data_IF_098803903486
#
_entry.id   IF_098803903486
#
_cell.length_a   1.000
_cell.length_b   1.000
_cell.length_c   1.000
_cell.angle_alpha   90.00
_cell.angle_beta   90.00
_cell.angle_gamma   90.00
#
_symmetry.space_group_name_H-M   'P 1'
#
loop_
_entity.id
_entity.type
_entity.pdbx_description
1 polymer ?
#
# COMPACT_ATOMS: atom_id res chain seq x y z
N UNK A 1 -18.92 11.70 -2.93
CA UNK A 1 -18.10 12.06 -1.64
C UNK A 1 -16.89 11.35 -2.01
N UNK A 2 -15.70 11.61 -2.56
CA UNK A 2 -14.59 10.79 -3.07
C UNK A 2 -13.81 10.53 -1.38
N UNK A 3 -14.03 9.19 -0.81
CA UNK A 3 -12.76 9.21 0.20
C UNK A 3 -11.42 9.78 -0.16
N UNK A 4 -11.16 10.72 -0.10
CA UNK A 4 -9.91 10.61 -0.88
C UNK A 4 -8.56 11.51 0.54
N UNK A 5 -9.18 10.98 1.66
CA UNK A 5 -8.39 11.34 2.85
C UNK A 5 -7.26 9.63 3.27
N UNK A 6 -7.06 8.98 1.89
CA UNK A 6 -5.74 7.80 1.91
C UNK A 6 -4.91 8.29 2.14
N UNK A 7 -4.35 9.14 2.94
CA UNK A 7 -2.66 9.27 3.19
C UNK A 7 -1.61 8.97 1.87
N UNK A 8 -1.26 9.29 1.00
CA UNK A 8 -0.80 9.02 -0.23
C UNK A 8 0.85 8.30 0.49
N UNK A 9 0.88 7.28 0.19
CA UNK A 9 1.86 6.03 0.23
C UNK A 9 3.14 6.41 -0.91
N UNK A 10 4.32 6.39 -0.30
CA UNK A 10 5.58 6.33 -1.15
C UNK A 10 6.35 5.03 -1.05
N UNK A 11 6.81 4.14 -2.21
CA UNK A 11 7.75 3.32 -2.02
C UNK A 11 8.97 3.25 -0.43
N UNK A 12 8.83 2.18 0.34
CA UNK A 12 9.67 2.40 1.66
C UNK A 12 8.89 2.58 2.85
N UNK A 13 7.53 3.03 2.50
CA UNK A 13 6.46 3.41 3.81
C UNK A 13 6.15 1.71 4.41
N UNK A 14 5.89 2.21 5.92
CA UNK A 14 5.74 0.59 6.63
C UNK A 14 4.11 0.95 6.11
N UNK A 15 3.49 -0.31 6.12
CA UNK A 15 1.70 -0.55 5.84
C UNK A 15 1.20 -1.57 6.88
N UNK A 16 0.61 -1.63 7.57
CA UNK A 16 -0.49 -3.27 7.29
C UNK A 16 -1.37 -3.47 6.49
N UNK A 17 -1.91 -4.90 6.34
CA UNK A 17 -3.12 -4.92 6.05
C UNK A 17 -3.96 -5.12 6.88
N UNK A 18 -5.25 -4.44 6.58
CA UNK A 18 -6.01 -4.01 7.43
C UNK A 18 -7.19 -5.65 7.71
N UNK A 19 -6.90 -6.47 6.75
CA UNK A 19 -7.49 -7.72 7.15
C UNK A 19 -6.81 -8.26 8.23
N UNK A 20 -5.56 -8.63 8.28
CA UNK A 20 -4.10 -9.25 9.00
C UNK A 20 -3.13 -8.18 9.43
N UNK A 21 -3.24 -7.64 10.74
CA UNK A 21 -2.82 -6.65 11.34
C UNK A 21 -1.37 -6.56 11.90
N UNK A 22 -1.23 -8.46 11.65
CA UNK A 22 -0.03 -8.78 12.95
C UNK A 22 1.38 -8.90 12.00
N UNK A 23 1.53 -8.36 10.97
CA UNK A 23 2.68 -8.19 10.22
C UNK A 23 2.96 -6.65 9.35
N UNK A 24 4.29 -6.13 9.79
CA UNK A 24 4.32 -4.94 8.94
C UNK A 24 4.88 -5.11 7.63
N UNK A 25 4.10 -4.79 6.71
CA UNK A 25 4.30 -4.88 5.39
C UNK A 25 5.51 -3.33 5.14
N UNK A 26 6.24 -3.80 3.48
CA UNK A 26 7.25 -2.46 3.23
C UNK A 26 6.60 -1.91 1.88
N UNK A 27 6.18 -1.09 1.61
CA UNK A 27 5.63 -0.71 0.21
C UNK A 27 7.32 -0.97 -0.96
N UNK A 28 6.94 -1.86 -2.06
CA UNK A 28 7.86 -2.18 -2.97
C UNK A 28 7.45 -1.17 -4.27
N UNK A 29 6.40 -1.04 -4.39
CA UNK A 29 5.88 -0.74 -5.50
C UNK A 29 4.70 0.24 -5.71
N UNK A 30 4.41 1.13 -6.64
CA UNK A 30 3.26 1.60 -6.75
C UNK A 30 2.83 1.95 -7.87
N UNK A 31 1.93 0.66 -8.24
CA UNK A 31 1.51 0.61 -9.85
C UNK A 31 0.43 1.44 -10.42
N UNK A 32 0.31 2.28 -11.49
CA UNK A 32 -0.55 2.84 -11.98
C UNK A 32 -1.42 2.25 -12.64
N UNK A 33 -1.86 0.84 -12.31
CA UNK A 33 -3.07 -0.07 -13.11
C UNK A 33 -3.68 0.06 -11.58
N UNK A 34 -5.39 0.35 -12.02
CA UNK A 34 -6.46 -0.58 -11.25
C UNK A 34 -6.18 -1.82 -10.69
N UNK A 35 -7.10 -2.09 -9.21
CA UNK A 35 -7.29 -4.02 -8.76
C UNK A 35 -7.80 -4.35 -10.44
N UNK A 36 -8.51 -3.98 -10.65
CA UNK A 36 -9.04 -5.07 -12.30
C UNK A 36 -8.39 -4.99 -13.24
N UNK A 37 -7.32 -3.97 -13.41
CA UNK A 37 -5.94 -4.21 -14.17
C UNK A 37 -5.17 -4.86 -14.26
N UNK A 38 -4.56 -4.74 -13.08
CA UNK A 38 -4.00 -5.61 -12.12
C UNK A 38 -3.84 -7.53 -12.31
N UNK A 39 -2.83 -7.83 -13.15
CA UNK A 39 -3.14 -9.25 -13.33
C UNK A 39 -1.79 -10.38 -12.00
N UNK A 40 -2.45 -10.89 -11.44
CA UNK A 40 -1.36 -11.68 -10.54
C UNK A 40 -1.60 -13.11 -10.76
N UNK A 41 -1.14 -13.76 -11.89
CA UNK A 41 -1.32 -14.94 -12.28
C UNK A 41 -2.25 -15.04 -13.10
N UNK A 42 -3.55 -16.07 -12.64
CA UNK A 42 -4.65 -16.67 -13.04
C UNK A 42 -5.82 -15.64 -13.10
N UNK A 43 -6.00 -14.57 -12.06
CA UNK A 43 -7.26 -13.75 -11.76
C UNK A 43 -6.38 -12.26 -11.74
N UNK A 44 -7.09 -11.05 -10.95
CA UNK A 44 -6.91 -9.81 -11.32
C UNK A 44 -6.78 -9.80 -9.89
N UNK A 45 -6.07 -8.53 -9.10
CA UNK A 45 -6.05 -8.15 -7.41
C UNK A 45 -7.43 -7.89 -6.96
N UNK A 46 -8.59 -7.40 -8.13
CA UNK A 46 -9.93 -7.02 -7.71
C UNK A 46 -10.36 -8.54 -7.51
N UNK A 47 -9.79 -9.54 -8.00
CA UNK A 47 -11.07 -10.69 -8.09
C UNK A 47 -10.27 -11.53 -6.64
N UNK A 48 -9.37 -11.17 -6.47
CA UNK A 48 -8.72 -12.00 -5.09
C UNK A 48 -9.17 -11.03 -3.88
N UNK A 49 -9.78 -9.49 -4.08
CA UNK A 49 -10.01 -8.72 -2.89
C UNK A 49 -11.45 -7.96 -3.40
N UNK A 50 -12.64 -9.10 -3.52
CA UNK A 50 -13.81 -8.50 -3.93
C UNK A 50 -14.87 -7.71 -2.59
N UNK A 51 -13.86 -7.51 -1.78
CA UNK A 51 -14.40 -6.50 -0.96
C UNK A 51 -14.31 -5.53 -1.06
N UNK A 52 -12.84 -4.96 -1.69
CA UNK A 52 -12.26 -3.91 -2.17
C UNK A 52 -12.53 -3.24 -3.14
N UNK A 53 -12.59 -1.84 -3.71
CA UNK A 53 -12.96 -1.15 -5.12
C UNK A 53 -12.46 -1.94 -6.26
N UNK A 54 -13.21 -2.09 -7.03
CA UNK A 54 -12.69 -2.10 -7.95
C UNK A 54 -11.72 -2.10 -8.99
N UNK A 55 -11.75 -0.04 -9.30
CA UNK A 55 -10.54 0.57 -9.69
C UNK A 55 -9.64 1.33 -8.81
N UNK A 56 -9.28 0.69 -7.42
CA UNK A 56 -8.78 1.35 -6.39
C UNK A 56 -6.99 1.00 -7.22
N UNK A 57 -5.95 1.72 -6.45
CA UNK A 57 -4.83 1.13 -7.36
C UNK A 57 -4.13 0.38 -6.42
N UNK A 58 -3.50 -0.07 -7.27
CA UNK A 58 -2.59 -1.46 -6.73
C UNK A 58 -1.29 -1.34 -6.12
N UNK A 59 -1.17 -1.62 -5.06
CA UNK A 59 0.30 -1.48 -4.11
C UNK A 59 1.21 -3.08 -3.88
N UNK A 60 2.59 -2.63 -4.56
CA UNK A 60 3.25 -3.75 -3.93
C UNK A 60 3.94 -3.73 -3.00
N UNK A 61 3.59 -4.85 -1.96
CA UNK A 61 4.31 -4.84 -1.00
C UNK A 61 5.30 -6.06 -0.85
N UNK A 62 6.19 -5.68 0.24
CA UNK A 62 6.64 -7.42 0.61
C UNK A 62 6.26 -7.37 2.33
N UNK A 63 6.94 -8.99 2.74
CA UNK A 63 6.62 -9.07 4.37
C UNK A 63 8.38 -9.29 4.99
N UNK A 64 8.23 -8.17 5.36
CA UNK A 64 10.03 -8.40 5.58
C UNK A 64 9.71 -8.81 7.24
N UNK A 65 10.94 -9.82 7.53
CA UNK A 65 10.88 -10.19 8.74
C UNK A 65 12.02 -9.81 9.41
N UNK A 66 11.96 -9.70 10.91
CA UNK A 66 12.90 -9.13 11.56
C UNK A 66 14.90 -9.47 11.23
N UNK A 67 14.55 -10.96 10.82
CA UNK A 67 16.08 -11.52 10.35
C UNK A 67 15.96 -11.18 8.67
N UNK A 68 15.07 -10.42 8.16
CA UNK A 68 15.45 -9.91 6.66
C UNK A 68 16.93 -9.52 6.19
N UNK A 69 17.54 -9.44 5.43
CA UNK A 69 19.30 -9.10 5.18
C UNK A 69 18.79 -8.82 4.04
N UNK A 70 17.95 -9.61 3.15
CA UNK A 70 18.02 -9.04 1.50
C UNK A 70 16.24 -8.77 1.12
N UNK A 71 16.23 -7.49 0.75
CA UNK A 71 14.35 -7.22 1.20
C UNK A 71 14.19 -7.57 -0.66
N UNK A 72 15.24 -7.62 -1.57
CA UNK A 72 14.61 -8.10 -2.89
C UNK A 72 15.01 -9.31 -3.20
N UNK A 73 14.87 -9.93 -2.03
CA UNK A 73 14.80 -11.57 -2.26
C UNK A 73 13.59 -11.83 -1.86
N UNK A 74 12.50 -10.95 -1.08
CA UNK A 74 11.62 -11.47 -0.76
C UNK A 74 10.23 -11.43 -2.06
N UNK A 75 8.98 -12.35 -2.06
CA UNK A 75 8.04 -12.20 -2.53
C UNK A 75 7.26 -10.64 -2.67
N UNK A 76 6.86 -10.59 -3.72
CA UNK A 76 6.10 -9.23 -4.01
C UNK A 76 4.58 -9.82 -4.33
N UNK A 77 3.66 -8.72 -3.48
CA UNK A 77 2.24 -9.05 -2.88
C UNK A 77 1.96 -7.82 -3.29
N UNK A 78 0.25 -8.07 -4.18
CA UNK A 78 0.02 -6.56 -4.75
C UNK A 78 -2.14 -6.69 -3.70
N UNK A 79 -1.84 -5.42 -3.62
CA UNK A 79 -2.85 -5.33 -2.57
C UNK A 79 -3.91 -3.88 -3.35
N UNK A 80 -5.06 -4.03 -3.03
CA UNK A 80 -5.50 -2.60 -3.26
C UNK A 80 -5.36 -1.82 -2.50
N UNK A 81 -4.80 -0.57 -2.57
CA UNK A 81 -4.63 1.05 -1.96
C UNK A 81 -5.54 1.08 -0.66
N UNK A 82 -6.75 1.14 -0.84
CA UNK A 82 -7.93 0.68 0.05
C UNK A 82 -7.48 -0.27 1.49
N UNK A 83 -6.67 -1.19 1.15
CA UNK A 83 -6.73 -2.65 1.76
C UNK A 83 -5.25 -2.41 2.89
N UNK A 84 -4.64 -1.14 2.36
CA UNK A 84 -3.32 -1.10 3.39
C UNK A 84 -3.95 0.13 4.35
N UNK A 85 -3.27 0.11 5.41
CA UNK A 85 -3.08 1.20 6.55
C UNK A 85 -1.71 1.35 6.62
N UNK A 86 -1.08 2.94 6.71
CA UNK A 86 0.01 3.39 6.73
C UNK A 86 0.35 3.70 8.28
N UNK A 87 1.69 3.10 8.78
CA UNK A 87 1.55 2.48 10.51
C UNK A 87 2.90 3.79 10.68
N UNK A 88 3.45 3.75 9.43
CA UNK A 88 5.19 4.89 9.89
C UNK A 88 5.34 5.33 8.64
N UNK A 89 5.24 6.67 8.66
CA UNK A 89 5.64 7.33 7.45
C UNK A 89 7.14 7.18 7.16
N UNK A 90 8.17 6.77 6.27
CA UNK A 90 9.40 6.91 6.65
C UNK A 90 9.80 8.36 5.44
N UNK A 91 9.04 8.67 4.92
CA UNK A 91 8.86 10.11 3.90
C UNK A 91 8.56 11.09 4.84
N UNK A 92 9.49 12.13 5.47
CA UNK A 92 8.60 13.25 5.53
C UNK A 92 8.04 13.98 4.67
N UNK A 93 6.69 14.11 5.10
CA UNK A 93 5.28 14.70 4.70
C UNK A 93 5.82 15.73 5.04
N UNK A 94 6.30 16.84 4.45
CA UNK A 94 5.81 18.31 4.15
C UNK A 94 4.39 18.69 4.87
N UNK A 95 4.46 18.29 5.36
CA UNK A 95 2.86 18.69 6.63
C UNK A 95 3.44 20.80 5.87
N UNK A 96 2.99 21.52 4.90
CA UNK A 96 2.33 22.47 4.95
C UNK A 96 1.66 23.00 5.77
N UNK A 97 2.04 23.02 7.40
CA UNK A 97 1.51 23.29 7.89
C UNK A 97 0.98 24.87 7.40
N UNK A 98 -0.29 24.92 7.75
CA UNK A 98 -0.95 26.33 7.06
C UNK A 98 -0.54 26.76 8.15
N UNK A 99 0.20 28.18 8.07
CA UNK A 99 0.72 28.98 8.90
C UNK A 99 -0.18 29.80 9.06
N UNK A 100 -1.95 29.60 9.17
CA UNK A 100 -2.52 30.72 9.43
C UNK A 100 -2.32 31.73 10.28
N UNK A 101 -0.92 32.59 9.96
CA UNK A 101 -1.04 33.86 9.98
C UNK A 101 -1.65 34.83 11.34
N UNK A 102 -1.27 35.25 11.87
CA UNK A 102 -1.20 36.54 12.80
C UNK A 102 -2.68 36.91 13.31
#
# INVERSE_FOLDING_TARGET
MTNDDQLQLHVGDHVVDKEDDDATLLVATITPKTASEYDVGDQTVAAYNEDYPRDDDVIEVRYPQRTTQDIDRLDDYAFPRSRLELVEPLHDRDDEEVDASE
#
